data_IF_430505613283
#
_entry.id   IF_430505613283
#
_cell.length_a   1.000
_cell.length_b   1.000
_cell.length_c   1.000
_cell.angle_alpha   90.00
_cell.angle_beta   90.00
_cell.angle_gamma   90.00
#
_symmetry.space_group_name_H-M   'P 1'
#
loop_
_entity.id
_entity.type
_entity.pdbx_description
1 polymer ?
#
# COMPACT_ATOMS: atom_id res chain seq x y z
N UNK A 1 -27.04 3.47 16.77
CA UNK A 1 -26.33 2.56 17.13
C UNK A 1 -25.09 2.78 16.67
N UNK A 2 -23.65 2.49 17.26
CA UNK A 2 -22.53 2.29 17.31
C UNK A 2 -22.22 1.97 16.14
N UNK A 3 -21.05 2.02 15.42
CA UNK A 3 -20.94 1.12 14.27
C UNK A 3 -19.63 0.14 14.74
N UNK A 4 -19.83 -1.18 13.85
CA UNK A 4 -19.48 -2.55 14.25
C UNK A 4 -18.38 -2.39 13.04
N UNK A 5 -17.38 -2.69 13.47
CA UNK A 5 -16.19 -2.85 12.58
C UNK A 5 -16.36 -4.63 12.04
N UNK A 6 -15.73 -4.44 10.54
CA UNK A 6 -15.62 -5.66 9.65
C UNK A 6 -14.98 -6.59 10.42
N UNK A 7 -13.49 -6.60 11.17
CA UNK A 7 -13.04 -7.22 12.13
C UNK A 7 -14.09 -8.39 13.30
N UNK A 8 -15.02 -7.37 14.02
CA UNK A 8 -15.67 -7.02 15.16
C UNK A 8 -17.05 -7.99 14.47
N UNK A 9 -16.80 -8.51 13.06
CA UNK A 9 -18.70 -8.78 13.13
C UNK A 9 -18.13 -10.54 13.53
N UNK A 10 -19.57 -10.53 13.54
CA UNK A 10 -20.33 -12.34 14.55
C UNK A 10 -21.43 -12.36 13.57
N UNK A 11 -21.47 -13.80 13.37
CA UNK A 11 -23.14 -14.33 12.81
C UNK A 11 -23.93 -13.87 13.15
N UNK A 12 -25.14 -13.37 12.69
CA UNK A 12 -26.25 -13.47 13.11
C UNK A 12 -26.72 -11.85 13.19
N UNK A 13 -26.14 -10.79 13.04
CA UNK A 13 -25.86 -9.43 13.91
C UNK A 13 -26.99 -8.68 12.62
N UNK A 14 -27.36 -7.90 12.94
CA UNK A 14 -28.13 -6.80 12.42
C UNK A 14 -27.46 -5.87 12.20
N UNK A 15 -26.80 -5.29 11.06
CA UNK A 15 -26.47 -3.84 10.51
C UNK A 15 -27.15 -3.16 9.69
N UNK A 16 -26.70 -1.45 10.21
CA UNK A 16 -27.18 -0.55 9.32
C UNK A 16 -26.53 0.49 9.59
N UNK A 17 -25.57 0.54 8.45
CA UNK A 17 -24.46 1.52 8.65
C UNK A 17 -23.78 1.43 7.51
N UNK A 18 -22.76 2.38 7.32
CA UNK A 18 -22.46 3.28 5.68
C UNK A 18 -20.63 2.23 5.88
N UNK A 19 -20.64 1.76 4.68
CA UNK A 19 -19.33 0.83 3.90
C UNK A 19 -18.60 2.01 3.09
N UNK A 20 -17.59 1.01 2.61
CA UNK A 20 -17.26 1.21 0.84
C UNK A 20 -17.88 0.10 0.63
N UNK A 21 -18.22 0.28 -1.17
CA UNK A 21 -18.51 -0.81 -1.88
C UNK A 21 -17.71 -0.97 -2.81
N UNK A 22 -16.97 -2.02 -3.45
CA UNK A 22 -16.13 -2.20 -5.04
C UNK A 22 -16.98 -3.52 -5.27
N UNK A 23 -16.24 -3.55 -6.83
CA UNK A 23 -16.36 -4.66 -7.38
C UNK A 23 -18.33 -5.31 -7.33
N UNK A 24 -19.09 -4.36 -7.65
CA UNK A 24 -20.66 -5.01 -7.49
C UNK A 24 -20.72 -5.34 -9.03
N UNK A 25 -21.09 -6.64 -9.12
CA UNK A 25 -21.46 -7.32 -10.33
C UNK A 25 -22.73 -8.30 -10.36
N UNK A 26 -23.73 -7.85 -11.16
CA UNK A 26 -24.97 -8.88 -11.16
C UNK A 26 -24.66 -10.23 -11.59
N UNK A 27 -25.37 -11.01 -11.21
CA UNK A 27 -25.08 -12.14 -11.73
C UNK A 27 -26.47 -13.23 -11.35
N UNK A 28 -26.39 -14.44 -12.14
CA UNK A 28 -28.22 -15.18 -12.16
C UNK A 28 -27.43 -16.58 -10.92
N UNK A 29 -28.58 -16.82 -10.15
CA UNK A 29 -28.75 -17.93 -9.24
C UNK A 29 -28.80 -19.49 -10.60
N UNK A 30 -28.57 -20.87 -10.38
CA UNK A 30 -28.95 -21.53 -11.18
C UNK A 30 -30.66 -21.63 -11.72
N UNK A 31 -31.43 -21.08 -10.55
CA UNK A 31 -32.54 -20.76 -10.95
C UNK A 31 -32.83 -19.52 -12.13
N UNK A 32 -32.46 -18.80 -12.36
CA UNK A 32 -32.58 -17.70 -12.73
C UNK A 32 -32.93 -16.43 -12.40
N UNK A 33 -32.72 -16.10 -10.58
CA UNK A 33 -32.84 -15.15 -10.15
C UNK A 33 -31.70 -14.02 -10.18
N UNK A 34 -31.92 -13.12 -10.40
CA UNK A 34 -30.73 -12.22 -10.29
C UNK A 34 -30.08 -11.70 -8.68
N UNK A 35 -29.14 -11.59 -8.32
CA UNK A 35 -28.28 -11.41 -7.34
C UNK A 35 -26.79 -10.50 -7.49
N UNK A 36 -27.00 -9.45 -6.60
CA UNK A 36 -25.49 -8.64 -6.75
C UNK A 36 -24.59 -9.52 -5.72
N UNK A 37 -23.32 -9.63 -6.68
CA UNK A 37 -22.01 -10.31 -5.50
C UNK A 37 -21.42 -8.68 -5.27
N UNK A 38 -21.25 -8.23 -4.32
CA UNK A 38 -19.97 -7.22 -4.08
C UNK A 38 -19.06 -7.28 -2.85
N UNK A 39 -18.52 -6.22 -2.62
CA UNK A 39 -17.48 -5.90 -1.34
C UNK A 39 -17.57 -5.15 -0.78
N UNK A 40 -17.75 -5.17 0.18
CA UNK A 40 -18.53 -3.78 1.60
C UNK A 40 -16.84 -4.06 1.90
N UNK A 41 -15.95 -2.89 2.24
CA UNK A 41 -14.87 -2.15 3.11
C UNK A 41 -15.23 -1.19 4.21
N UNK A 42 -14.29 -1.58 5.11
CA UNK A 42 -14.03 -0.60 6.39
C UNK A 42 -12.71 -0.39 6.59
N UNK A 43 -12.23 0.77 7.40
CA UNK A 43 -11.11 0.32 7.74
C UNK A 43 -10.03 -0.87 8.49
N UNK A 44 -10.96 -1.78 8.64
CA UNK A 44 -10.48 -2.87 9.37
C UNK A 44 -10.44 -4.12 8.63
N UNK A 45 -11.40 -4.24 7.42
CA UNK A 45 -11.23 -5.17 6.17
C UNK A 45 -11.99 -4.94 5.25
N UNK A 46 -12.46 -6.24 4.85
CA UNK A 46 -13.30 -6.38 3.47
C UNK A 46 -13.91 -7.35 3.62
N UNK A 47 -15.29 -7.17 3.34
CA UNK A 47 -16.19 -8.91 3.45
C UNK A 47 -16.86 -9.03 2.46
N UNK A 48 -17.27 -10.02 2.00
CA UNK A 48 -18.33 -10.61 1.05
C UNK A 48 -19.71 -10.16 1.14
N UNK A 49 -20.58 -9.36 -0.22
CA UNK A 49 -21.84 -9.43 0.45
C UNK A 49 -22.47 -9.42 -0.50
N UNK A 50 -23.47 -10.24 -0.39
CA UNK A 50 -24.28 -10.84 -1.40
C UNK A 50 -26.02 -10.04 -1.21
N UNK A 51 -27.10 -9.16 -2.20
CA UNK A 51 -28.01 -9.26 -2.32
C UNK A 51 -29.38 -9.35 -3.35
N UNK A 52 -29.66 -10.60 -2.68
CA UNK A 52 -30.54 -11.73 -3.16
C UNK A 52 -31.63 -11.08 -3.54
N UNK A 53 -31.85 -11.53 -4.47
CA UNK A 53 -33.65 -11.04 -5.19
C UNK A 53 -33.21 -9.63 -6.19
N UNK A 54 -32.02 -9.22 -6.62
CA UNK A 54 -31.69 -8.25 -7.13
C UNK A 54 -32.52 -7.56 -8.15
N UNK A 55 -32.65 -5.84 -8.60
CA UNK A 55 -32.93 -6.03 -9.98
C UNK A 55 -31.80 -5.54 -10.73
N UNK A 56 -32.11 -5.06 -11.88
CA UNK A 56 -31.50 -4.42 -12.80
C UNK A 56 -30.96 -2.98 -12.07
N UNK A 57 -32.24 -2.42 -12.45
CA UNK A 57 -32.41 -1.08 -11.36
C UNK A 57 -31.77 -0.95 -10.41
N UNK A 58 -31.45 -1.93 -9.17
CA UNK A 58 -31.04 -1.53 -8.05
C UNK A 58 -29.08 -1.62 -8.34
N UNK A 59 -29.03 -2.64 -8.82
CA UNK A 59 -27.76 -2.86 -9.84
C UNK A 59 -27.13 -1.38 -10.10
N UNK A 60 -28.17 -0.59 -11.37
CA UNK A 60 -27.17 0.49 -12.05
C UNK A 60 -27.11 2.23 -10.60
N UNK A 61 -28.09 1.94 -9.44
CA UNK A 61 -28.13 2.57 -8.51
C UNK A 61 -26.46 2.70 -7.62
N UNK A 62 -26.25 1.27 -7.69
CA UNK A 62 -25.06 1.08 -6.84
C UNK A 62 -23.65 1.35 -7.62
N UNK A 63 -23.12 2.46 -6.90
CA UNK A 63 -21.68 3.08 -7.52
C UNK A 63 -20.35 1.93 -7.61
N UNK A 64 -19.97 1.94 -8.69
CA UNK A 64 -19.26 0.62 -9.04
C UNK A 64 -17.64 0.73 -7.52
N UNK A 65 -17.59 2.02 -7.62
CA UNK A 65 -16.74 2.42 -6.58
C UNK A 65 -17.30 3.52 -5.76
N UNK A 66 -17.40 3.42 -4.21
CA UNK A 66 -18.25 4.70 -3.81
C UNK A 66 -18.87 4.51 -2.19
N UNK A 67 -19.40 4.60 -1.72
CA UNK A 67 -20.40 4.43 -0.12
C UNK A 67 -22.03 4.42 -0.25
N UNK A 68 -21.88 3.39 0.44
CA UNK A 68 -23.20 2.76 0.03
C UNK A 68 -23.53 2.40 1.85
N UNK A 69 -24.94 3.39 2.35
CA UNK A 69 -25.73 2.35 3.46
C UNK A 69 -25.95 0.94 3.23
N UNK A 70 -25.73 0.10 4.23
CA UNK A 70 -26.28 -1.45 3.84
C UNK A 70 -27.11 -1.78 5.60
N UNK A 71 -28.33 -1.93 4.74
CA UNK A 71 -29.19 -2.85 5.79
C UNK A 71 -28.92 -4.15 5.93
N UNK A 72 -28.45 -5.07 6.59
CA UNK A 72 -27.64 -6.61 6.45
C UNK A 72 -28.21 -7.28 7.65
N UNK A 73 -28.07 -8.53 7.50
CA UNK A 73 -27.66 -9.56 8.55
C UNK A 73 -26.46 -10.43 7.96
N UNK A 74 -25.35 -10.36 9.13
CA UNK A 74 -24.05 -10.97 8.73
C UNK A 74 -24.36 -12.59 9.30
N UNK A 75 -24.01 -13.09 8.20
CA UNK A 75 -24.09 -14.73 8.27
C UNK A 75 -22.79 -15.27 7.93
N UNK A 76 -21.93 -16.59 8.40
CA UNK A 76 -21.36 -17.58 8.27
C UNK A 76 -21.93 -18.35 6.45
N UNK A 77 -21.18 -18.35 5.54
CA UNK A 77 -21.17 -18.61 4.20
C UNK A 77 -19.96 -19.96 4.21
N UNK A 78 -19.82 -21.58 3.77
CA UNK A 78 -18.43 -22.07 4.22
C UNK A 78 -17.37 -21.59 4.97
N UNK A 79 -18.05 -21.30 6.42
CA UNK A 79 -16.75 -20.87 7.31
C UNK A 79 -16.58 -19.63 7.06
N UNK A 80 -16.62 -18.50 6.01
CA UNK A 80 -16.31 -17.39 5.91
C UNK A 80 -17.31 -16.39 6.09
N UNK A 81 -17.08 -15.00 6.67
CA UNK A 81 -17.93 -14.30 7.16
C UNK A 81 -18.51 -13.60 6.13
N UNK A 82 -19.83 -13.56 5.69
CA UNK A 82 -20.50 -12.60 4.79
C UNK A 82 -21.61 -11.58 5.09
N UNK A 83 -21.87 -10.69 4.26
CA UNK A 83 -22.90 -9.67 4.96
C UNK A 83 -24.57 -10.16 4.05
N UNK A 84 -25.25 -10.12 4.59
CA UNK A 84 -26.20 -10.27 3.31
C UNK A 84 -27.36 -9.39 3.87
N UNK A 85 -27.21 -8.47 2.31
CA UNK A 85 -28.46 -6.87 2.61
C UNK A 85 -29.72 -7.16 1.91
N UNK A 86 -30.08 -6.37 2.67
CA UNK A 86 -31.68 -6.50 2.81
C UNK A 86 -32.15 -4.89 2.58
N UNK A 87 -31.43 -4.02 2.49
CA UNK A 87 -31.26 -2.52 1.70
C UNK A 87 -30.26 -2.31 1.49
N UNK A 88 -30.00 -1.63 0.36
CA UNK A 88 -28.78 -0.98 0.27
C UNK A 88 -28.90 0.58 -0.73
N UNK A 89 -28.21 1.82 -0.05
CA UNK A 89 -28.66 2.74 -0.79
C UNK A 89 -27.15 4.23 -1.11
N UNK A 90 -27.57 4.25 -1.77
CA UNK A 90 -25.86 4.93 -2.32
C UNK A 90 -25.66 6.57 -1.30
N UNK A 91 -24.30 6.57 -1.05
CA UNK A 91 -24.40 7.87 0.22
C UNK A 91 -23.11 8.55 -0.93
N UNK A 92 -23.49 10.11 -0.70
CA UNK A 92 -22.64 10.91 -1.07
C UNK A 92 -21.49 10.91 -0.98
N UNK A 93 -19.77 11.22 -1.84
CA UNK A 93 -18.89 11.03 -1.07
C UNK A 93 -18.46 12.29 -0.27
N UNK A 94 -19.36 13.78 -0.05
CA UNK A 94 -19.20 14.21 0.38
C UNK A 94 -19.35 14.43 2.02
N UNK A 95 -20.53 13.77 2.46
CA UNK A 95 -20.59 13.30 3.74
C UNK A 95 -20.14 12.39 4.12
N UNK A 96 -19.27 12.06 3.52
CA UNK A 96 -18.17 10.71 4.55
C UNK A 96 -16.75 11.31 4.54
N UNK A 97 -15.93 10.76 5.81
CA UNK A 97 -14.87 10.91 6.23
C UNK A 97 -14.04 9.70 5.25
N UNK A 98 -13.45 9.92 3.90
CA UNK A 98 -12.96 8.27 3.74
C UNK A 98 -11.91 7.77 4.10
N UNK A 99 -10.93 8.15 5.08
CA UNK A 99 -9.95 7.73 5.64
C UNK A 99 -10.60 6.73 7.04
N UNK A 100 -12.11 6.91 7.14
CA UNK A 100 -12.66 6.04 8.10
C UNK A 100 -12.97 4.31 7.60
N UNK A 101 -12.73 4.47 5.93
CA UNK A 101 -13.20 3.27 5.45
C UNK A 101 -11.99 2.37 4.92
N UNK A 102 -10.80 3.57 4.53
CA UNK A 102 -9.44 3.04 3.81
C UNK A 102 -8.95 2.25 5.19
N UNK A 103 -8.16 1.13 4.65
CA UNK A 103 -7.19 0.62 5.56
C UNK A 103 -5.93 1.83 6.00
N UNK A 104 -5.56 1.91 7.10
CA UNK A 104 -4.16 2.89 7.31
C UNK A 104 -3.29 2.31 8.12
N UNK A 105 -2.27 3.25 8.32
CA UNK A 105 -1.38 2.69 9.15
C UNK A 105 -1.76 3.03 10.79
N UNK A 106 -1.52 1.99 12.00
CA UNK A 106 -1.89 2.19 12.90
C UNK A 106 -0.93 3.21 13.51
N UNK A 107 0.29 3.69 13.10
CA UNK A 107 1.65 4.74 13.69
C UNK A 107 0.79 5.92 13.07
N UNK A 108 1.74 7.02 13.66
CA UNK A 108 1.59 8.25 14.01
C UNK A 108 2.24 8.52 13.03
N UNK A 109 1.65 9.42 11.51
CA UNK A 109 2.16 9.66 10.73
C UNK A 109 2.84 10.90 10.74
N UNK A 110 2.83 11.91 11.95
CA UNK A 110 3.64 13.33 12.15
C UNK A 110 4.85 12.39 12.77
N UNK A 111 4.87 11.58 13.71
CA UNK A 111 6.16 11.43 14.41
C UNK A 111 7.04 10.37 13.48
N UNK A 112 6.57 9.28 12.55
CA UNK A 112 7.02 8.59 11.30
C UNK A 112 7.79 9.28 10.62
N UNK A 113 7.11 10.40 10.08
CA UNK A 113 7.59 11.28 9.09
C UNK A 113 8.84 11.92 9.61
N UNK A 114 9.02 12.70 11.21
CA UNK A 114 9.50 13.32 11.79
C UNK A 114 10.89 12.53 12.17
N UNK A 115 10.89 11.52 12.32
CA UNK A 115 11.66 10.38 12.75
C UNK A 115 12.51 9.62 11.03
N UNK A 116 11.91 9.86 9.95
CA UNK A 116 12.23 9.70 8.42
C UNK A 116 13.20 10.75 8.30
N UNK A 117 12.53 12.05 8.35
CA UNK A 117 13.80 13.40 8.55
C UNK A 117 14.85 13.04 9.28
N UNK A 118 14.57 12.85 10.59
CA UNK A 118 15.88 12.79 10.80
C UNK A 118 17.32 11.20 10.54
N UNK A 119 16.71 11.07 10.00
CA UNK A 119 17.71 9.96 9.09
C UNK A 119 18.25 10.60 7.90
N UNK A 120 17.25 11.56 7.18
CA UNK A 120 18.03 12.34 6.29
C UNK A 120 18.63 13.49 6.17
N UNK A 121 18.81 14.26 7.42
CA UNK A 121 19.24 15.11 8.20
C UNK A 121 20.70 14.23 8.03
N UNK A 122 20.92 13.25 8.12
CA UNK A 122 22.70 12.78 8.48
C UNK A 122 23.08 12.67 7.55
N UNK A 123 22.70 12.49 6.00
CA UNK A 123 23.17 13.10 4.82
C UNK A 123 24.20 13.72 4.66
N UNK A 124 25.49 13.87 4.34
CA UNK A 124 26.88 14.93 4.46
C UNK A 124 27.09 15.31 2.94
N UNK A 125 27.16 14.37 2.29
CA UNK A 125 27.30 14.78 0.47
C UNK A 125 26.73 15.68 0.07
N UNK A 126 26.81 17.15 0.01
CA UNK A 126 26.71 18.22 -0.87
C UNK A 126 25.01 17.75 -1.90
N UNK A 127 25.83 17.38 -3.02
CA UNK A 127 24.68 16.91 -4.08
C UNK A 127 23.47 15.96 -3.52
N UNK A 128 23.91 14.78 -2.99
CA UNK A 128 22.96 14.27 -2.39
C UNK A 128 22.02 14.92 -1.59
N UNK A 129 22.32 15.87 -0.76
CA UNK A 129 22.01 16.31 0.08
C UNK A 129 21.06 17.68 -0.35
N UNK A 130 21.31 18.08 -1.14
CA UNK A 130 20.63 19.15 -2.15
C UNK A 130 19.15 18.57 -2.62
N UNK A 131 19.57 17.35 -3.51
CA UNK A 131 18.42 16.50 -3.96
C UNK A 131 17.34 16.40 -3.19
N UNK A 132 18.23 15.87 -2.18
CA UNK A 132 16.85 15.57 -0.98
C UNK A 132 16.07 16.37 -0.16
N UNK A 133 16.70 17.50 -0.29
CA UNK A 133 16.18 18.77 -0.04
C UNK A 133 14.90 19.58 -0.84
N UNK A 134 15.30 19.22 -2.33
CA UNK A 134 14.73 19.60 -3.45
C UNK A 134 13.42 18.85 -2.92
N UNK A 135 13.38 17.45 -3.09
CA UNK A 135 11.98 16.49 -2.65
C UNK A 135 11.36 17.12 -1.37
N UNK A 136 12.14 16.98 -0.26
CA UNK A 136 11.65 17.45 0.91
C UNK A 136 10.83 19.01 1.09
N UNK A 137 10.94 19.68 0.24
CA UNK A 137 10.77 21.46 0.44
C UNK A 137 9.51 21.09 -0.93
N UNK A 138 9.40 20.18 -1.77
CA UNK A 138 8.08 20.07 -2.24
C UNK A 138 6.30 19.20 -1.09
N UNK A 139 6.03 20.67 -0.64
CA UNK A 139 5.08 20.32 0.26
C UNK A 139 3.80 19.03 -0.46
N UNK A 140 3.16 19.41 -1.26
CA UNK A 140 2.60 18.48 -1.96
C UNK A 140 2.79 17.32 -2.27
N UNK A 141 3.96 16.97 -2.66
CA UNK A 141 4.83 15.87 -3.09
C UNK A 141 4.56 14.90 -1.28
N UNK A 142 5.30 15.60 -0.43
CA UNK A 142 5.56 14.93 0.75
C UNK A 142 4.45 15.05 1.38
N UNK A 143 3.42 16.00 1.07
CA UNK A 143 1.69 15.64 1.83
C UNK A 143 1.25 14.25 1.43
N UNK A 144 1.35 13.96 -0.06
CA UNK A 144 1.25 12.40 -0.56
C UNK A 144 1.95 11.32 -0.20
N UNK A 145 3.46 11.65 -0.05
CA UNK A 145 4.11 10.54 0.33
C UNK A 145 3.74 9.71 1.72
N UNK A 146 3.59 10.92 2.80
CA UNK A 146 2.43 10.86 3.84
C UNK A 146 1.81 10.22 4.09
N UNK A 147 0.53 9.77 3.15
CA UNK A 147 -0.43 9.42 2.65
C UNK A 147 -0.80 7.96 1.76
N UNK A 148 0.13 8.04 0.92
CA UNK A 148 -0.10 7.05 0.00
C UNK A 148 0.32 5.93 0.43
N UNK A 149 -0.57 4.78 -0.44
CA UNK A 149 0.07 3.13 0.16
C UNK A 149 1.01 3.00 -0.72
N UNK A 150 1.62 2.22 0.09
CA UNK A 150 3.12 1.18 -1.11
C UNK A 150 2.51 0.26 -2.04
N UNK A 151 1.64 -0.27 -1.96
CA UNK A 151 0.84 -1.27 -3.33
C UNK A 151 -0.47 -0.93 -3.26
N UNK A 152 -1.30 -1.60 -4.27
CA UNK A 152 -2.40 -1.44 -4.09
C UNK A 152 -3.37 -2.63 -3.30
N UNK A 153 -2.81 -4.08 -3.18
CA UNK A 153 -3.04 -5.20 -2.34
C UNK A 153 -1.70 -6.14 -1.67
N UNK A 154 -0.75 -5.54 -2.25
CA UNK A 154 0.30 -6.01 -1.20
C UNK A 154 1.08 -5.66 -0.11
N UNK A 155 2.51 -5.77 0.33
CA UNK A 155 3.08 -5.14 1.60
C UNK A 155 2.20 -3.68 1.34
N UNK A 156 2.18 -2.68 2.65
CA UNK A 156 1.69 -2.18 3.28
C UNK A 156 0.73 -1.13 2.48
N UNK A 157 -0.09 -2.17 1.55
CA UNK A 157 -1.38 -1.60 1.06
C UNK A 157 -2.33 -1.13 1.48
N UNK A 158 -2.02 0.08 2.15
CA UNK A 158 -2.94 1.01 3.49
C UNK A 158 -2.23 2.15 3.42
N UNK A 159 -2.95 3.20 3.63
CA UNK A 159 -2.84 5.09 3.65
C UNK A 159 -2.00 5.10 4.83
N UNK A 160 -0.61 5.65 3.86
CA UNK A 160 0.67 5.77 5.01
C UNK A 160 1.31 4.93 4.93
N UNK A 161 0.96 3.63 4.00
CA UNK A 161 1.80 2.56 4.15
C UNK A 161 3.16 2.81 3.56
N UNK A 162 3.22 3.90 1.94
CA UNK A 162 4.92 3.86 1.51
C UNK A 162 5.83 4.63 2.75
N UNK A 163 5.12 5.59 3.22
CA UNK A 163 6.09 5.95 4.31
C UNK A 163 6.33 5.11 5.62
N UNK A 164 5.09 4.14 6.01
CA UNK A 164 5.88 3.08 6.79
C UNK A 164 6.69 2.20 6.55
N UNK A 165 6.85 1.80 5.23
CA UNK A 165 7.73 0.96 4.67
C UNK A 165 9.04 1.45 4.23
N UNK A 166 9.35 2.79 3.71
CA UNK A 166 10.41 3.90 3.72
C UNK A 166 10.89 3.86 4.73
N UNK A 167 10.34 4.04 6.15
CA UNK A 167 10.93 4.57 7.21
C UNK A 167 11.60 2.87 8.04
N UNK A 168 10.72 1.62 7.76
CA UNK A 168 11.48 0.49 8.22
C UNK A 168 12.42 0.16 7.54
N UNK A 169 12.97 0.34 6.39
CA UNK A 169 13.53 0.42 5.82
C UNK A 169 14.58 1.27 6.02
N UNK A 170 14.53 2.58 6.53
CA UNK A 170 16.09 3.12 7.02
C UNK A 170 16.46 2.61 8.29
N UNK A 171 15.20 2.28 9.20
CA UNK A 171 16.07 1.37 10.48
C UNK A 171 16.86 0.93 10.18
N UNK A 172 16.11 -0.71 9.36
CA UNK A 172 16.89 -1.44 9.07
C UNK A 172 18.67 -1.42 8.42
N UNK A 173 18.38 -0.03 7.24
CA UNK A 173 19.67 0.35 7.03
C UNK A 173 20.56 1.06 8.05
N UNK A 174 19.92 1.79 9.02
CA UNK A 174 20.60 2.37 10.25
C UNK A 174 21.20 1.34 11.40
N UNK A 175 20.88 0.28 11.43
CA UNK A 175 21.08 -1.04 12.11
C UNK A 175 22.11 -1.86 11.19
N UNK A 176 22.09 -2.00 9.96
CA UNK A 176 22.85 -2.83 9.04
C UNK A 176 23.80 -1.76 8.35
N UNK A 177 23.74 -1.06 8.52
CA UNK A 177 25.39 -0.27 7.45
C UNK A 177 26.59 -0.11 8.43
N UNK A 178 26.56 -0.09 9.91
CA UNK A 178 27.80 -0.10 10.74
C UNK A 178 28.65 -1.67 9.86
N UNK A 179 28.03 -3.10 10.13
CA UNK A 179 28.60 -3.88 9.18
C UNK A 179 29.25 -3.90 8.08
N UNK A 180 28.91 -3.13 7.16
CA UNK A 180 29.40 -2.92 5.72
C UNK A 180 29.60 -1.65 5.62
N UNK A 181 30.98 -1.34 5.83
CA UNK A 181 31.64 -0.02 6.14
C UNK A 181 32.43 0.31 4.31
N UNK A 182 32.23 -0.43 3.48
CA UNK A 182 32.57 -0.30 2.03
C UNK A 182 31.36 0.00 1.30
N UNK A 183 30.18 0.08 2.10
CA UNK A 183 28.40 0.41 1.23
C UNK A 183 28.47 2.37 1.89
N UNK A 184 28.37 3.05 0.68
CA UNK A 184 27.87 4.37 1.06
C UNK A 184 26.25 4.53 1.80
N UNK A 185 26.70 5.20 2.66
CA UNK A 185 25.83 5.08 3.62
C UNK A 185 24.50 6.61 2.99
N UNK A 186 25.08 7.71 2.52
CA UNK A 186 24.11 8.46 1.97
C UNK A 186 23.61 8.26 0.82
N UNK A 187 23.90 7.68 -0.08
CA UNK A 187 23.17 6.99 -1.49
C UNK A 187 22.29 5.77 -1.29
N UNK A 188 22.66 5.11 -0.08
CA UNK A 188 21.56 4.01 0.31
C UNK A 188 20.53 4.94 1.25
N UNK A 189 20.56 5.91 1.92
CA UNK A 189 19.79 6.85 2.53
C UNK A 189 18.76 7.44 1.96
N UNK A 190 19.69 7.59 0.60
CA UNK A 190 18.83 8.80 -0.54
C UNK A 190 17.62 7.49 -1.85
N UNK A 191 18.64 6.13 -2.03
CA UNK A 191 17.92 5.66 -2.88
C UNK A 191 16.89 4.61 -1.82
N UNK A 192 16.48 4.77 -0.80
CA UNK A 192 15.79 4.22 0.21
C UNK A 192 14.34 5.39 0.60
N UNK A 193 14.82 6.46 0.40
CA UNK A 193 14.12 7.61 0.35
C UNK A 193 12.92 7.78 -1.03
N UNK A 194 13.97 7.43 -2.08
CA UNK A 194 13.38 7.89 -3.67
C UNK A 194 12.96 6.65 -4.03
N UNK A 195 13.05 5.65 -3.95
CA UNK A 195 12.81 4.11 -4.57
C UNK A 195 11.47 3.89 -4.98
N UNK A 196 10.30 4.45 -4.25
CA UNK A 196 8.96 4.24 -4.27
C UNK A 196 8.27 5.76 -4.54
N UNK A 197 9.02 6.76 -4.73
CA UNK A 197 8.65 8.15 -4.49
C UNK A 197 7.12 8.06 -5.31
N UNK A 198 7.34 7.86 -6.56
CA UNK A 198 6.80 7.96 -7.54
C UNK A 198 5.63 7.04 -7.42
N UNK A 199 4.82 6.20 -6.50
CA UNK A 199 3.85 5.46 -6.00
C UNK A 199 2.75 6.71 -5.54
N UNK A 200 3.47 8.04 -5.12
CA UNK A 200 2.55 9.15 -5.01
C UNK A 200 1.78 9.25 -6.39
N UNK A 201 2.20 9.14 -7.67
CA UNK A 201 1.67 9.73 -8.93
C UNK A 201 1.08 8.45 -9.37
N UNK A 202 1.57 6.92 -9.50
CA UNK A 202 1.12 5.93 -9.80
C UNK A 202 0.15 5.05 -9.35
N UNK A 203 -0.41 5.37 -7.94
CA UNK A 203 -1.44 5.46 -7.52
C UNK A 203 -2.32 6.06 -6.87
N UNK A 204 -3.57 5.82 -7.17
CA UNK A 204 -5.04 6.78 -6.66
C UNK A 204 -5.51 5.87 -5.49
N UNK A 205 -5.86 6.62 -4.82
CA UNK A 205 -6.29 6.62 -3.31
C UNK A 205 -7.57 7.45 -2.61
N UNK A 206 -8.14 8.10 -3.72
CA UNK A 206 -9.09 8.91 -3.36
C UNK A 206 -10.70 7.99 -3.15
N UNK A 207 -11.00 6.87 -3.39
CA UNK A 207 -12.08 6.08 -3.04
C UNK A 207 -11.91 4.95 -2.79
N UNK A 208 -11.05 4.51 -3.60
CA UNK A 208 -10.36 2.77 -3.83
C UNK A 208 -8.80 2.80 -4.36
N UNK A 209 -7.72 2.28 -3.38
CA UNK A 209 -6.35 2.05 -4.13
C UNK A 209 -6.57 1.14 -5.75
N UNK A 210 -6.25 2.10 -6.46
CA UNK A 210 -6.11 1.91 -8.12
C UNK A 210 -5.09 2.14 -8.51
N UNK A 211 -4.68 2.19 -9.90
CA UNK A 211 -3.22 2.41 -10.57
C UNK A 211 -3.98 3.68 -11.58
N UNK A 212 -3.03 5.00 -11.48
CA UNK A 212 -3.46 6.19 -12.86
C UNK A 212 -3.40 5.38 -13.78
N UNK A 213 -3.44 5.99 -15.07
CA UNK A 213 -3.18 5.69 -16.29
C UNK A 213 -1.77 5.33 -16.78
N UNK A 214 -1.20 7.13 -16.19
CA UNK A 214 0.01 6.78 -16.42
C UNK A 214 0.59 5.83 -15.61
N UNK A 215 0.49 5.57 -13.96
CA UNK A 215 0.68 4.44 -13.63
C UNK A 215 0.62 3.08 -13.85
N UNK A 216 -0.72 2.67 -14.68
CA UNK A 216 -0.28 1.80 -15.75
C UNK A 216 0.27 1.52 -16.94
N UNK A 217 0.80 2.42 -17.36
CA UNK A 217 1.61 2.08 -18.91
C UNK A 217 2.86 2.98 -18.20
N UNK A 218 3.33 3.14 -17.18
CA UNK A 218 4.77 3.18 -16.98
C UNK A 218 5.50 2.84 -15.45
N UNK A 219 5.00 2.59 -14.33
CA UNK A 219 5.22 2.20 -13.37
C UNK A 219 5.48 3.38 -12.53
N UNK A 220 6.06 2.94 -11.06
CA UNK A 220 6.82 3.67 -10.39
C UNK A 220 8.50 3.69 -10.52
N UNK A 221 8.98 2.71 -11.16
CA UNK A 221 10.13 2.62 -11.31
C UNK A 221 10.51 3.76 -12.45
N UNK A 222 9.68 3.65 -13.88
CA UNK A 222 10.36 4.53 -15.01
C UNK A 222 9.59 6.18 -14.64
N UNK A 223 8.85 6.37 -13.53
CA UNK A 223 8.13 7.25 -13.06
C UNK A 223 9.38 7.94 -12.08
N UNK A 224 10.03 7.42 -11.39
CA UNK A 224 10.75 7.74 -10.14
C UNK A 224 12.25 8.45 -10.92
N UNK A 225 12.91 7.63 -12.17
CA UNK A 225 13.57 8.13 -12.48
C UNK A 225 13.63 9.02 -13.35
N UNK A 226 12.29 9.42 -13.75
CA UNK A 226 11.70 10.74 -14.60
C UNK A 226 11.44 11.87 -13.52
N UNK A 227 11.32 11.56 -11.93
CA UNK A 227 10.88 12.23 -10.72
C UNK A 227 12.30 12.99 -10.58
N UNK A 228 13.67 11.98 -10.74
CA UNK A 228 14.43 12.41 -10.27
C UNK A 228 15.55 13.48 -11.15
N UNK A 229 15.00 13.46 -12.51
CA UNK A 229 15.49 14.17 -13.01
C UNK A 229 15.34 15.57 -13.36
N UNK A 230 13.56 15.25 -13.28
CA UNK A 230 12.93 16.70 -12.90
C UNK A 230 13.66 17.42 -11.70
N UNK A 231 13.79 16.99 -10.40
CA UNK A 231 14.35 17.54 -9.37
C UNK A 231 15.37 18.12 -9.36
N UNK A 232 16.68 17.40 -10.69
CA UNK A 232 17.96 17.63 -10.84
C UNK A 232 17.98 18.67 -11.58
N UNK A 233 16.80 18.74 -13.09
CA UNK A 233 17.11 20.06 -13.86
C UNK A 233 16.30 21.40 -12.68
N UNK A 234 15.58 21.49 -11.66
CA UNK A 234 15.18 22.47 -10.75
C UNK A 234 16.20 22.92 -9.72
N UNK A 235 17.32 21.38 -9.54
CA UNK A 235 18.09 22.00 -8.76
C UNK A 235 19.39 22.98 -10.11
N UNK A 236 19.58 22.80 -11.04
CA UNK A 236 20.33 23.40 -12.31
C UNK A 236 19.86 24.79 -12.40
N UNK A 237 18.63 25.06 -12.53
CA UNK A 237 18.13 26.23 -12.69
C UNK A 237 17.96 27.10 -11.35
N UNK A 238 18.48 26.40 -10.43
CA UNK A 238 19.15 27.25 -9.03
C UNK A 238 21.10 27.49 -9.23
N UNK A 239 21.17 27.23 -10.10
CA UNK A 239 22.44 27.15 -10.06
C UNK A 239 23.61 25.87 -9.63
N UNK A 240 22.60 25.07 -8.65
CA UNK A 240 23.76 23.44 -8.36
C UNK A 240 23.28 22.60 -9.98
N UNK A 241 24.38 22.69 -10.23
CA UNK A 241 24.75 21.30 -11.21
C UNK A 241 24.85 19.89 -10.48
N UNK A 242 24.40 18.76 -10.74
CA UNK A 242 24.44 17.45 -9.91
C UNK A 242 25.69 16.81 -10.76
N UNK A 243 26.03 15.98 -9.63
CA UNK A 243 27.11 15.07 -10.16
C UNK A 243 26.27 13.93 -11.24
N UNK A 244 26.57 13.73 -12.12
CA UNK A 244 25.94 12.70 -12.91
C UNK A 244 26.46 11.06 -12.68
N UNK A 245 27.69 11.08 -11.60
CA UNK A 245 27.85 9.84 -11.27
C UNK A 245 26.70 9.50 -10.37
N UNK A 246 26.62 10.69 -9.03
CA UNK A 246 25.71 10.26 -8.14
C UNK A 246 24.23 10.21 -8.60
N UNK A 247 23.52 11.01 -9.84
CA UNK A 247 22.24 10.44 -10.36
C UNK A 247 22.30 9.53 -10.95
N UNK A 248 23.21 8.77 -11.80
CA UNK A 248 23.41 7.49 -12.17
C UNK A 248 23.16 6.43 -11.04
N UNK A 249 23.74 6.20 -9.95
CA UNK A 249 24.22 5.76 -8.79
C UNK A 249 22.34 5.84 -8.08
N UNK A 250 21.98 6.19 -7.97
CA UNK A 250 20.37 7.01 -7.52
C UNK A 250 19.06 6.06 -8.24
N UNK A 251 19.76 6.44 -9.79
CA UNK A 251 18.62 5.87 -10.52
C UNK A 251 18.71 4.70 -10.63
N UNK A 252 20.16 3.90 -10.57
CA UNK A 252 20.17 2.70 -10.40
C UNK A 252 19.82 1.40 -9.47
N UNK A 253 19.64 2.40 -7.97
CA UNK A 253 18.75 1.91 -7.30
C UNK A 253 17.19 1.33 -7.83
N UNK A 254 16.87 3.05 -7.84
CA UNK A 254 15.56 2.76 -8.28
C UNK A 254 15.03 1.82 -9.51
N UNK A 255 15.87 1.66 -10.78
CA UNK A 255 15.66 0.57 -11.71
C UNK A 255 16.00 -0.83 -11.21
N UNK A 256 16.41 -0.79 -9.74
CA UNK A 256 17.15 -2.03 -9.99
C UNK A 256 16.80 -2.49 -8.30
N UNK A 257 15.35 -2.21 -7.51
CA UNK A 257 15.83 -2.06 -5.94
C UNK A 257 14.72 -3.43 -5.97
N UNK A 258 13.70 -4.22 -6.87
CA UNK A 258 12.98 -5.10 -7.02
C UNK A 258 13.78 -6.56 -6.97
N UNK A 259 15.18 -6.29 -7.27
CA UNK A 259 16.35 -6.82 -7.26
C UNK A 259 16.65 -8.24 -8.53
N UNK A 260 15.15 -8.63 -9.28
CA UNK A 260 14.84 -9.69 -9.96
C UNK A 260 14.13 -9.31 -11.32
N UNK A 261 14.12 -9.66 -12.65
CA UNK A 261 14.14 -9.53 -13.52
C UNK A 261 12.36 -10.02 -13.24
N UNK A 262 12.40 -10.70 -12.49
CA UNK A 262 10.39 -11.33 -12.31
C UNK A 262 9.64 -10.79 -11.85
N UNK A 263 10.78 -10.15 -11.03
CA UNK A 263 9.77 -8.99 -9.81
C UNK A 263 9.47 -7.44 -10.87
N UNK A 264 9.27 -7.41 -11.76
CA UNK A 264 9.32 -6.14 -12.74
C UNK A 264 10.93 -5.59 -12.53
N UNK A 265 12.10 -5.71 -12.53
CA UNK A 265 13.21 -4.67 -12.01
C UNK A 265 13.55 -4.41 -13.78
N UNK A 266 13.78 -3.34 -14.65
CA UNK A 266 14.55 -3.36 -15.88
C UNK A 266 15.91 -3.52 -15.84
N UNK A 267 16.57 -3.59 -14.68
CA UNK A 267 18.21 -3.79 -14.37
C UNK A 267 17.88 -4.75 -12.93
N UNK A 268 19.35 -5.60 -12.76
CA UNK A 268 19.97 -6.29 -11.82
C UNK A 268 20.51 -5.03 -11.04
N UNK A 269 20.70 -5.55 -9.77
CA UNK A 269 21.52 -4.57 -8.87
C UNK A 269 22.57 -4.93 -8.99
N UNK A 270 23.75 -3.65 -9.26
CA UNK A 270 24.81 -4.21 -9.90
C UNK A 270 25.97 -3.19 -9.02
N UNK A 271 25.38 -2.55 -7.86
CA UNK A 271 26.46 -1.47 -7.24
C UNK A 271 26.02 -2.34 -5.61
N UNK A 272 27.12 -2.11 -4.45
CA UNK A 272 26.80 -2.47 -3.24
C UNK A 272 25.35 -1.81 -2.64
N UNK A 273 25.44 -0.77 -2.71
CA UNK A 273 24.43 0.20 -2.51
C UNK A 273 23.01 0.17 -2.62
N UNK A 274 22.84 -0.83 -4.28
CA UNK A 274 21.75 -1.30 -4.76
C UNK A 274 21.58 -2.64 -4.46
N UNK A 275 22.41 -3.42 -3.81
CA UNK A 275 22.18 -4.76 -3.61
C UNK A 275 22.10 -4.27 -1.94
N UNK A 276 22.25 -3.69 -1.61
CA UNK A 276 21.53 -3.53 0.16
C UNK A 276 20.13 -2.87 0.08
N UNK A 277 19.87 -1.92 -0.59
CA UNK A 277 18.41 -1.70 -0.57
C UNK A 277 17.87 -2.46 -1.21
N UNK A 278 17.83 -3.32 -2.26
CA UNK A 278 16.94 -4.22 -3.00
C UNK A 278 16.84 -5.75 -2.07
N UNK A 279 18.00 -5.56 -0.77
CA UNK A 279 17.57 -6.88 -0.29
C UNK A 279 16.83 -6.44 1.05
N UNK A 280 16.76 -5.25 1.53
CA UNK A 280 16.42 -4.39 2.76
C UNK A 280 14.69 -3.84 2.14
N UNK A 281 14.42 -3.90 1.22
CA UNK A 281 13.00 -3.69 0.94
C UNK A 281 12.52 -4.82 0.02
N UNK A 282 13.52 -6.06 -0.41
CA UNK A 282 12.57 -7.29 -0.40
C UNK A 282 12.10 -7.92 1.29
N UNK A 283 12.77 -7.88 2.17
CA UNK A 283 12.68 -8.24 3.47
C UNK A 283 11.44 -8.17 3.98
N UNK A 284 11.77 -6.31 3.90
CA UNK A 284 10.62 -5.52 4.59
C UNK A 284 9.22 -5.82 3.95
N UNK A 285 9.18 -5.75 2.91
CA UNK A 285 7.82 -6.52 1.86
C UNK A 285 7.69 -8.12 2.43
N UNK A 286 8.34 -8.95 2.57
CA UNK A 286 8.03 -10.08 2.36
C UNK A 286 7.27 -9.96 4.29
N UNK A 287 8.21 -9.60 5.49
CA UNK A 287 7.71 -9.31 6.63
C UNK A 287 6.18 -9.09 6.85
N UNK A 288 6.10 -8.01 6.16
CA UNK A 288 4.84 -7.34 6.35
C UNK A 288 4.11 -7.74 5.43
N UNK A 289 3.96 -8.65 4.62
CA UNK A 289 3.20 -10.00 3.89
C UNK A 289 3.31 -10.96 5.15
N UNK A 290 3.70 -11.36 5.70
CA UNK A 290 3.43 -12.76 6.48
C UNK A 290 2.71 -12.32 7.63
N UNK A 291 2.51 -11.01 8.26
CA UNK A 291 2.24 -10.52 9.57
C UNK A 291 0.86 -9.89 9.05
N UNK A 292 0.51 -9.02 7.68
CA UNK A 292 -1.06 -9.53 7.30
C UNK A 292 -1.51 -10.17 6.93
N UNK A 293 -0.54 -11.25 6.44
CA UNK A 293 -1.33 -12.91 6.47
C UNK A 293 -2.03 -13.68 7.43
N UNK A 294 -1.13 -13.28 8.32
CA UNK A 294 -0.73 -14.15 10.11
C UNK A 294 -1.82 -13.47 11.24
N UNK A 295 -2.11 -12.28 10.85
CA UNK A 295 -3.51 -11.02 11.55
C UNK A 295 -4.34 -11.39 11.00
N UNK A 296 -4.26 -11.55 9.44
CA UNK A 296 -5.89 -11.61 9.44
C UNK A 296 -6.47 -13.21 8.88
N UNK A 297 -5.81 -14.12 9.33
CA UNK A 297 -6.40 -15.46 8.97
C UNK A 297 -7.58 -15.62 10.15
N UNK A 298 -8.79 -15.99 9.33
CA UNK A 298 -9.83 -16.55 9.95
C UNK A 298 -9.87 -17.57 10.75
N UNK A 299 -8.96 -18.39 10.63
CA UNK A 299 -9.53 -19.82 11.12
C UNK A 299 -8.48 -19.90 12.04
N UNK A 300 -9.37 -21.02 13.07
CA UNK A 300 -8.47 -20.79 14.71
C UNK A 300 -7.63 -22.28 14.59
N UNK A 301 -6.35 -21.94 13.23
CA UNK A 301 -5.29 -22.81 13.19
C UNK A 301 -3.89 -22.30 13.20
N UNK A 302 -2.74 -23.32 13.65
CA UNK A 302 -1.65 -23.14 14.34
C UNK A 302 -1.03 -22.39 12.73
N UNK A 303 -1.94 -22.54 11.32
CA UNK A 303 -1.19 -22.78 9.94
C UNK A 303 -2.43 -21.47 9.60
N UNK A 304 -2.03 -20.82 8.78
CA UNK A 304 -2.56 -20.07 7.65
C UNK A 304 -3.07 -20.67 6.70
N UNK A 305 -4.09 -20.67 6.30
CA UNK A 305 -4.74 -21.18 4.43
C UNK A 305 -3.64 -20.99 3.60
N UNK A 306 -2.99 -21.87 2.52
CA UNK A 306 -2.18 -21.31 1.83
C UNK A 306 -2.28 -20.00 0.67
N UNK A 307 -0.95 -19.23 1.07
CA UNK A 307 -1.09 -17.79 0.78
C UNK A 307 -0.74 -18.08 -0.82
N UNK A 308 -0.88 -17.54 -1.84
CA UNK A 308 0.09 -17.49 -3.22
C UNK A 308 0.48 -16.25 -3.35
N UNK A 309 1.54 -16.26 -3.61
CA UNK A 309 2.42 -14.56 -2.88
C UNK A 309 3.06 -14.68 -4.55
N UNK A 310 3.76 -13.57 -4.69
CA UNK A 310 4.98 -12.87 -5.77
C UNK A 310 5.95 -12.66 -5.07
N UNK A 311 5.97 -12.18 -3.99
CA UNK A 311 6.68 -12.23 -3.07
C UNK A 311 7.34 -13.23 -1.88
N UNK A 312 7.10 -14.32 -2.32
CA UNK A 312 7.43 -15.37 -1.66
C UNK A 312 6.98 -16.96 -2.85
N UNK A 313 7.76 -18.02 -2.71
CA UNK A 313 7.21 -19.15 -3.19
C UNK A 313 5.60 -19.15 -2.20
N UNK A 314 4.64 -19.47 -3.09
CA UNK A 314 3.45 -19.50 -2.22
C UNK A 314 3.86 -20.80 -1.21
N UNK A 315 3.28 -20.50 0.27
CA UNK A 315 3.36 -21.48 1.09
C UNK A 315 2.05 -20.87 2.66
N UNK A 316 2.21 -21.78 3.48
CA UNK A 316 1.20 -21.38 4.56
C UNK A 316 2.38 -21.18 5.66
N UNK A 317 1.90 -19.97 5.97
CA UNK A 317 2.74 -19.38 7.67
C UNK A 317 2.32 -20.02 8.96
N UNK A 318 3.18 -20.36 9.69
CA UNK A 318 2.90 -20.53 11.08
C UNK A 318 2.86 -19.53 11.75
N UNK A 319 1.82 -19.46 12.75
CA UNK A 319 1.41 -18.01 13.70
C UNK A 319 1.74 -18.50 15.22
N UNK A 320 2.23 -19.71 15.47
CA UNK A 320 2.17 -19.55 17.46
C UNK A 320 3.66 -19.17 17.43
N UNK A 321 3.66 -17.97 18.50
CA UNK A 321 4.81 -17.84 18.50
C UNK A 321 5.34 -18.33 20.06
N UNK A 322 6.96 -18.75 19.90
CA UNK A 322 7.31 -18.91 21.44
C UNK A 322 7.31 -17.90 22.70
N UNK A 323 6.86 -18.22 23.66
CA UNK A 323 6.31 -17.33 24.76
C UNK A 323 7.98 -17.69 25.29
N UNK A 324 8.12 -17.01 26.10
CA UNK A 324 9.17 -17.16 27.03
C UNK A 324 8.45 -17.00 28.44
#
# INVERSE_FOLDING_TARGET
MERVFIKDLKAGMDLDQIFLVTQPVLRSTSRGDLYIAMFLSDKTGKVNCRVWNATEDLYNQIPKEGFIRVRAKTELYQGSMQIVANGVFPVDQRDVKIMDFLPRTEYNITEMFEELKGFLSKIKHPHIKALIDEFLTDKDLMKQFCIAPAAVKMHHGYLGGLLEHTLSMMRSANALLPLYPNVQADIVIAGIFLHDMAKTEELSYELAFSYTRTGQLLGHIIQGTIMVDQKADMLLDKGIEMDKEILDQIQHILVAHHGKYEFGSPKLPATPEAIFVSYIDDLDAKLNFIDGAIENEAQDDEWTVWKPSNVNPGTRFYRKKIED
#
